data_IF_591217936852
#
_entry.id   IF_591217936852
#
_cell.length_a   1.000
_cell.length_b   1.000
_cell.length_c   1.000
_cell.angle_alpha   90.00
_cell.angle_beta   90.00
_cell.angle_gamma   90.00
#
_symmetry.space_group_name_H-M   'P 1'
#
loop_
_entity.id
_entity.type
_entity.pdbx_description
1 polymer ?
#
# COMPACT_ATOMS: atom_id res chain seq x y z
N UNK A 1 1.92 30.64 -39.17
CA UNK A 1 0.85 30.45 -37.74
C UNK A 1 1.32 29.74 -36.80
N UNK A 2 1.69 30.25 -35.67
CA UNK A 2 2.64 29.71 -33.88
C UNK A 2 1.23 29.07 -33.19
N UNK A 3 0.97 27.70 -33.62
CA UNK A 3 -0.39 27.32 -32.69
C UNK A 3 0.21 26.90 -31.20
N UNK A 4 -0.29 28.28 -30.53
CA UNK A 4 0.28 28.23 -29.10
C UNK A 4 -0.20 26.46 -28.38
N UNK A 5 0.78 25.35 -28.33
CA UNK A 5 1.09 24.36 -27.76
C UNK A 5 0.03 24.62 -26.53
N UNK A 6 -1.03 23.24 -25.74
CA UNK A 6 -1.39 23.61 -24.46
C UNK A 6 -0.04 23.39 -23.31
N UNK A 7 -0.48 24.52 -22.37
CA UNK A 7 0.60 24.61 -21.08
C UNK A 7 0.54 22.92 -20.33
N UNK A 8 1.80 22.63 -19.67
CA UNK A 8 2.03 21.48 -19.37
C UNK A 8 1.28 21.42 -18.13
N UNK A 9 0.79 22.42 -17.34
CA UNK A 9 -0.32 22.18 -16.35
C UNK A 9 -1.44 21.81 -16.38
N UNK A 10 -2.34 22.45 -18.32
CA UNK A 10 -3.63 22.19 -18.46
C UNK A 10 -3.29 20.63 -18.93
N UNK A 11 -1.79 20.28 -19.60
CA UNK A 11 -2.49 18.85 -20.16
C UNK A 11 -2.03 17.80 -18.75
N UNK A 12 -1.48 18.21 -17.37
CA UNK A 12 -1.44 17.02 -16.32
C UNK A 12 -2.82 17.20 -15.66
N UNK A 13 -3.70 18.42 -15.67
CA UNK A 13 -4.69 18.28 -15.16
C UNK A 13 -6.21 17.41 -16.07
N UNK A 14 -5.60 17.59 -17.12
CA UNK A 14 -6.51 16.91 -18.26
C UNK A 14 -6.15 15.50 -17.79
N UNK A 15 -4.77 14.82 -17.55
CA UNK A 15 -4.74 13.40 -17.47
C UNK A 15 -5.06 12.66 -15.88
N UNK A 16 -4.86 13.86 -15.34
CA UNK A 16 -5.48 13.42 -13.72
C UNK A 16 -7.31 13.03 -13.49
N UNK A 17 -8.16 14.18 -14.21
CA UNK A 17 -9.09 13.76 -14.77
C UNK A 17 -9.38 12.64 -15.60
N UNK A 18 -8.88 12.84 -16.54
CA UNK A 18 -8.95 11.15 -17.26
C UNK A 18 -8.93 10.05 -16.38
N UNK A 19 -7.63 10.21 -15.57
CA UNK A 19 -8.02 8.71 -14.45
C UNK A 19 -8.91 8.73 -13.72
N UNK A 20 -9.28 10.07 -13.02
CA UNK A 20 -10.24 9.81 -12.39
C UNK A 20 -11.41 9.31 -12.61
N UNK A 21 -12.13 9.66 -13.77
CA UNK A 21 -13.35 9.61 -14.28
C UNK A 21 -12.83 7.95 -14.98
N UNK A 22 -11.68 7.68 -15.61
CA UNK A 22 -11.10 5.53 -15.34
C UNK A 22 -11.47 5.00 -14.44
N UNK A 23 -11.23 5.29 -13.43
CA UNK A 23 -11.46 5.21 -12.20
C UNK A 23 -12.69 4.90 -11.70
N UNK A 24 -13.75 5.91 -11.70
CA UNK A 24 -15.24 6.09 -11.20
C UNK A 24 -15.90 4.96 -12.66
N UNK A 25 -15.53 4.47 -13.58
CA UNK A 25 -16.05 3.51 -14.75
C UNK A 25 -15.66 2.56 -14.38
N UNK A 26 -14.26 1.68 -13.39
CA UNK A 26 -13.75 0.80 -13.14
C UNK A 26 -14.56 0.12 -11.96
N UNK A 27 -15.01 1.33 -10.99
CA UNK A 27 -15.92 0.63 -10.33
C UNK A 27 -17.20 0.65 -10.52
N UNK A 28 -17.69 1.59 -11.25
CA UNK A 28 -19.33 0.85 -11.89
C UNK A 28 -19.08 0.04 -12.71
N UNK A 29 -18.07 -0.83 -13.74
CA UNK A 29 -18.07 -2.28 -13.81
C UNK A 29 -18.24 -3.14 -13.07
N UNK A 30 -17.26 -2.82 -12.40
CA UNK A 30 -17.40 -3.86 -10.76
C UNK A 30 -18.21 -4.36 -10.34
N UNK A 31 -19.29 -3.20 -9.73
CA UNK A 31 -20.57 -3.18 -8.98
C UNK A 31 -21.60 -3.79 -10.25
N UNK A 32 -21.73 -3.39 -11.34
CA UNK A 32 -22.20 -4.09 -12.37
C UNK A 32 -22.05 -6.00 -12.62
N UNK A 33 -20.67 -5.88 -12.99
CA UNK A 33 -20.43 -7.05 -12.80
C UNK A 33 -20.53 -8.24 -11.80
N UNK A 34 -20.38 -7.96 -10.48
CA UNK A 34 -21.40 -8.48 -9.36
C UNK A 34 -22.87 -8.24 -9.49
N UNK A 35 -23.33 -7.91 -9.53
CA UNK A 35 -25.04 -7.88 -9.98
C UNK A 35 -25.63 -8.92 -11.07
N UNK A 36 -24.59 -9.04 -12.43
CA UNK A 36 -25.20 -9.76 -13.33
C UNK A 36 -24.45 -11.23 -12.82
N UNK A 37 -23.45 -11.39 -12.03
CA UNK A 37 -22.83 -12.84 -11.45
C UNK A 37 -24.32 -12.84 -10.94
N UNK A 38 -24.59 -12.26 -9.65
CA UNK A 38 -25.79 -12.32 -8.73
C UNK A 38 -26.99 -13.21 -9.81
N UNK A 39 -27.81 -12.25 -10.66
CA UNK A 39 -28.56 -12.25 -11.58
C UNK A 39 -28.30 -13.75 -12.50
N UNK A 40 -27.05 -13.92 -13.12
CA UNK A 40 -27.04 -15.14 -13.67
C UNK A 40 -27.05 -16.45 -12.50
N UNK A 41 -26.30 -16.83 -11.58
CA UNK A 41 -26.79 -17.05 -10.32
C UNK A 41 -28.00 -18.03 -10.22
N UNK A 42 -28.80 -16.79 -10.02
CA UNK A 42 -30.16 -16.99 -9.51
C UNK A 42 -31.05 -17.65 -10.47
N UNK A 43 -30.65 -17.27 -12.13
CA UNK A 43 -31.39 -18.07 -13.08
C UNK A 43 -31.03 -19.41 -13.30
N UNK A 44 -29.37 -19.89 -12.96
CA UNK A 44 -28.80 -20.93 -13.48
C UNK A 44 -29.10 -22.12 -12.02
N UNK A 45 -29.15 -21.38 -10.93
CA UNK A 45 -28.96 -22.23 -9.63
C UNK A 45 -29.76 -21.53 -8.85
N UNK A 46 -31.14 -21.48 -8.83
CA UNK A 46 -32.37 -21.15 -7.90
C UNK A 46 -32.35 -21.37 -6.25
N UNK A 47 -32.38 -20.77 -5.50
CA UNK A 47 -33.02 -21.61 -4.22
C UNK A 47 -33.64 -22.95 -4.25
N UNK A 48 -33.00 -23.96 -3.92
CA UNK A 48 -33.46 -25.00 -3.76
C UNK A 48 -35.11 -25.07 -2.89
N UNK A 49 -35.85 -25.36 -3.10
CA UNK A 49 -36.99 -26.01 -3.17
C UNK A 49 -36.86 -27.84 -2.54
N UNK A 50 -37.09 -27.95 -1.64
CA UNK A 50 -37.70 -29.44 -1.35
C UNK A 50 -38.72 -30.13 -1.24
N UNK A 51 -39.26 -30.73 -2.29
CA UNK A 51 -40.32 -31.58 -2.34
C UNK A 51 -40.43 -32.29 -1.50
N UNK A 52 -41.90 -32.20 -0.61
CA UNK A 52 -42.30 -33.07 0.41
C UNK A 52 -42.45 -34.56 0.50
N UNK A 53 -42.62 -35.12 -1.00
CA UNK A 53 -42.72 -36.81 -0.75
C UNK A 53 -40.99 -36.77 -0.93
N UNK A 54 -40.90 -37.95 -0.53
CA UNK A 54 -39.89 -39.06 -0.62
C UNK A 54 -39.22 -39.27 -1.77
N UNK A 55 -40.28 -39.52 -2.58
CA UNK A 55 -40.21 -40.15 -4.03
C UNK A 55 -39.36 -38.67 -4.76
N UNK A 56 -40.43 -37.52 -4.98
CA UNK A 56 -39.55 -36.86 -5.68
C UNK A 56 -38.55 -36.01 -5.04
N UNK A 57 -37.98 -36.28 -3.78
CA UNK A 57 -36.74 -35.79 -3.16
C UNK A 57 -35.44 -37.42 -3.97
N UNK A 58 -36.12 -38.21 -3.84
CA UNK A 58 -35.13 -39.14 -4.43
C UNK A 58 -34.24 -38.70 -6.06
N UNK A 59 -35.54 -38.10 -6.35
CA UNK A 59 -35.31 -37.81 -7.58
C UNK A 59 -34.91 -36.87 -8.15
N UNK A 60 -34.67 -35.64 -7.16
CA UNK A 60 -34.39 -34.16 -7.60
C UNK A 60 -32.97 -34.49 -6.85
N UNK A 61 -32.75 -35.35 -6.21
CA UNK A 61 -31.13 -35.78 -5.96
C UNK A 61 -30.16 -36.54 -7.12
N UNK A 62 -30.94 -37.49 -7.75
CA UNK A 62 -30.61 -38.35 -8.80
C UNK A 62 -29.86 -37.05 -9.95
N UNK A 63 -31.41 -36.16 -10.21
CA UNK A 63 -31.09 -34.95 -11.35
C UNK A 63 -30.16 -34.04 -10.71
N UNK A 64 -29.38 -33.74 -9.41
CA UNK A 64 -28.66 -32.96 -8.91
C UNK A 64 -27.14 -33.18 -9.55
N UNK A 65 -26.92 -34.47 -9.10
CA UNK A 65 -25.87 -35.48 -9.17
C UNK A 65 -25.26 -35.40 -10.77
N UNK A 66 -26.10 -35.69 -11.73
CA UNK A 66 -25.88 -35.33 -12.83
C UNK A 66 -25.58 -34.26 -13.21
N UNK A 67 -26.48 -32.78 -13.13
CA UNK A 67 -26.33 -32.17 -13.50
C UNK A 67 -24.30 -31.59 -12.78
N UNK A 68 -24.10 -31.67 -11.57
CA UNK A 68 -22.89 -31.91 -11.06
C UNK A 68 -21.86 -32.18 -11.74
N UNK A 69 -22.13 -33.54 -12.46
CA UNK A 69 -20.95 -33.77 -13.25
C UNK A 69 -21.08 -33.19 -14.70
N UNK A 70 -21.89 -32.45 -15.17
CA UNK A 70 -21.91 -32.00 -16.33
C UNK A 70 -21.37 -31.16 -16.16
N UNK A 71 -21.43 -29.76 -15.62
CA UNK A 71 -21.32 -28.42 -14.75
C UNK A 71 -19.71 -28.82 -14.17
N UNK A 72 -19.43 -29.85 -13.68
CA UNK A 72 -17.40 -29.63 -13.50
C UNK A 72 -16.93 -30.00 -14.90
N UNK A 73 -17.47 -30.99 -15.81
CA UNK A 73 -17.12 -30.89 -17.23
C UNK A 73 -16.67 -29.55 -17.98
N UNK A 74 -17.72 -28.95 -18.02
CA UNK A 74 -17.95 -27.59 -18.75
C UNK A 74 -16.59 -26.89 -17.88
N UNK A 75 -17.28 -26.70 -16.63
CA UNK A 75 -15.95 -26.30 -15.77
C UNK A 75 -14.05 -26.33 -15.95
N UNK A 76 -14.18 -28.09 -15.71
CA UNK A 76 -12.49 -28.33 -16.78
C UNK A 76 -12.44 -27.27 -18.08
N UNK A 77 -13.60 -27.30 -18.71
CA UNK A 77 -13.02 -27.55 -20.24
C UNK A 77 -12.35 -25.36 -19.98
N UNK A 78 -14.16 -24.60 -19.13
CA UNK A 78 -13.70 -23.32 -19.72
C UNK A 78 -12.13 -23.01 -18.90
N UNK A 79 -12.24 -23.71 -17.60
CA UNK A 79 -10.51 -23.68 -17.03
C UNK A 79 -8.86 -23.47 -18.02
N UNK A 80 -9.57 -24.75 -18.72
CA UNK A 80 -8.65 -25.48 -19.43
C UNK A 80 -8.38 -24.33 -21.04
N UNK A 81 -9.39 -23.66 -21.26
CA UNK A 81 -9.14 -22.18 -22.27
C UNK A 81 -8.89 -21.16 -21.80
N UNK A 82 -9.01 -20.87 -20.20
CA UNK A 82 -8.75 -19.92 -19.56
C UNK A 82 -6.82 -20.14 -19.60
N UNK A 83 -6.33 -21.19 -18.73
CA UNK A 83 -5.68 -21.43 -18.95
C UNK A 83 -4.50 -21.39 -20.47
N UNK A 84 -5.25 -21.55 -21.66
CA UNK A 84 -4.26 -21.39 -22.60
C UNK A 84 -4.28 -19.74 -23.17
N UNK A 85 -5.18 -19.36 -22.66
CA UNK A 85 -5.13 -17.98 -23.50
C UNK A 85 -4.06 -16.96 -22.23
N UNK A 86 -3.86 -17.45 -21.27
CA UNK A 86 -2.97 -16.53 -20.12
C UNK A 86 -1.23 -17.23 -20.28
N UNK A 87 -1.35 -18.42 -20.87
CA UNK A 87 -0.16 -19.11 -21.40
C UNK A 87 0.19 -18.29 -22.73
N UNK A 88 -0.48 -18.10 -23.64
CA UNK A 88 -0.27 -16.60 -24.92
C UNK A 88 -0.24 -15.58 -24.16
N UNK A 89 -0.98 -14.91 -23.53
CA UNK A 89 -0.81 -13.84 -22.68
C UNK A 89 1.00 -13.57 -22.10
N UNK A 90 1.36 -14.37 -21.62
CA UNK A 90 2.47 -14.66 -20.79
C UNK A 90 3.28 -14.59 -22.21
N UNK A 91 3.33 -15.39 -22.63
CA UNK A 91 4.77 -15.40 -23.96
C UNK A 91 4.42 -13.89 -25.02
N UNK A 92 3.44 -13.35 -25.05
CA UNK A 92 3.25 -12.07 -25.54
C UNK A 92 3.51 -11.19 -24.89
N UNK A 93 3.86 -11.05 -23.30
CA UNK A 93 4.70 -10.26 -23.00
C UNK A 93 5.97 -10.50 -22.38
N UNK A 94 6.59 -11.77 -22.69
CA UNK A 94 7.85 -11.94 -22.75
C UNK A 94 8.47 -11.13 -24.11
N UNK A 95 7.72 -11.68 -25.47
CA UNK A 95 7.72 -10.89 -26.69
C UNK A 95 7.98 -9.90 -26.95
N UNK A 96 7.20 -9.05 -26.06
CA UNK A 96 6.92 -7.32 -25.62
C UNK A 96 8.61 -6.80 -25.15
N UNK A 97 8.87 -7.67 -23.99
CA UNK A 97 9.86 -7.45 -23.42
C UNK A 97 11.48 -7.45 -23.69
N UNK A 98 11.33 -8.31 -25.18
CA UNK A 98 12.28 -8.92 -25.58
C UNK A 98 12.68 -7.83 -26.93
N UNK A 99 11.31 -6.93 -27.29
CA UNK A 99 11.29 -6.30 -28.45
C UNK A 99 11.69 -4.74 -28.25
N UNK A 100 11.22 -4.44 -26.76
CA UNK A 100 11.56 -3.17 -25.99
C UNK A 100 13.13 -3.08 -25.66
N UNK A 101 14.30 -4.17 -25.50
CA UNK A 101 15.04 -4.60 -25.27
C UNK A 101 15.06 -4.79 -24.09
N UNK A 102 15.97 -5.77 -23.58
CA UNK A 102 15.75 -6.63 -22.09
C UNK A 102 16.84 -5.75 -21.55
N UNK A 103 17.86 -5.32 -22.09
CA UNK A 103 18.49 -3.53 -21.52
C UNK A 103 17.79 -2.23 -22.04
N UNK A 104 17.00 -1.71 -21.49
CA UNK A 104 16.79 -0.17 -21.45
C UNK A 104 18.14 0.11 -21.80
N UNK A 105 18.41 0.47 -23.32
CA UNK A 105 19.96 1.56 -23.71
C UNK A 105 19.56 2.46 -22.55
N UNK A 106 20.78 2.56 -21.24
CA UNK A 106 20.69 3.53 -20.17
C UNK A 106 20.27 4.80 -21.45
N UNK A 107 19.52 5.47 -21.21
CA UNK A 107 19.84 7.13 -22.08
C UNK A 107 20.76 7.62 -21.56
N UNK A 108 21.62 8.10 -22.57
CA UNK A 108 22.46 8.75 -22.08
C UNK A 108 22.47 10.38 -22.08
N UNK A 109 22.18 10.00 -20.42
CA UNK A 109 21.63 11.62 -19.76
C UNK A 109 22.07 12.72 -19.81
N UNK A 110 21.71 13.89 -21.07
CA UNK A 110 23.01 15.10 -20.82
C UNK A 110 22.81 15.75 -19.41
N UNK A 111 23.70 15.07 -18.58
CA UNK A 111 23.54 15.99 -17.21
C UNK A 111 24.19 17.38 -17.69
N UNK A 112 23.11 18.41 -17.49
CA UNK A 112 23.18 19.53 -17.71
C UNK A 112 23.93 19.86 -16.12
N UNK A 113 24.84 20.93 -15.91
CA UNK A 113 25.39 21.69 -14.78
C UNK A 113 24.06 22.04 -13.47
N UNK A 114 24.36 20.82 -12.00
CA UNK A 114 22.98 21.29 -11.64
C UNK A 114 23.14 23.17 -11.21
N UNK A 115 21.25 23.38 -11.05
CA UNK A 115 21.30 24.62 -10.06
C UNK A 115 22.61 24.70 -9.22
N UNK A 116 22.80 23.46 -8.20
CA UNK A 116 23.64 24.20 -7.21
C UNK A 116 25.49 24.21 -7.85
N UNK A 117 25.56 23.41 -8.43
CA UNK A 117 27.25 23.59 -9.29
C UNK A 117 26.45 25.10 -10.48
N UNK A 118 25.56 25.38 -10.38
CA UNK A 118 26.15 26.77 -11.08
C UNK A 118 25.95 27.89 -9.94
N UNK A 119 24.90 27.57 -9.11
CA UNK A 119 25.48 28.72 -7.91
C UNK A 119 26.47 28.88 -7.42
N UNK A 120 27.06 28.07 -6.75
CA UNK A 120 28.18 27.50 -6.33
C UNK A 120 29.79 28.28 -7.03
N UNK A 121 29.48 27.99 -8.45
CA UNK A 121 30.49 28.63 -9.61
C UNK A 121 30.65 30.04 -9.52
N UNK A 122 29.05 30.74 -9.41
CA UNK A 122 28.38 32.22 -9.67
C UNK A 122 28.74 32.80 -8.48
N UNK A 123 28.56 32.51 -7.18
CA UNK A 123 28.10 33.06 -6.06
C UNK A 123 29.10 32.76 -5.08
N UNK A 124 30.48 31.76 -5.68
CA UNK A 124 31.70 31.19 -4.35
C UNK A 124 30.58 30.96 -3.18
N UNK A 125 31.37 30.47 -2.39
CA UNK A 125 31.84 30.16 -0.84
C UNK A 125 30.18 30.90 0.07
N UNK A 126 29.69 31.72 -0.50
CA UNK A 126 28.85 33.03 0.60
C UNK A 126 27.66 32.18 0.42
N UNK A 127 27.13 31.59 -0.46
CA UNK A 127 25.77 30.77 -0.24
C UNK A 127 25.59 29.76 -0.87
N UNK A 128 26.55 28.60 -0.11
CA UNK A 128 26.58 27.17 -0.11
C UNK A 128 24.67 26.89 1.16
N UNK A 129 23.80 26.57 0.03
CA UNK A 129 22.88 26.21 0.86
C UNK A 129 22.49 25.02 -0.37
N UNK A 130 23.17 24.16 1.06
CA UNK A 130 22.96 22.61 0.31
C UNK A 130 21.44 22.60 0.38
N UNK A 131 20.63 22.07 -0.99
CA UNK A 131 19.55 21.82 -0.58
C UNK A 131 18.91 20.12 -0.20
N UNK A 132 19.91 19.97 -0.03
CA UNK A 132 20.04 18.45 1.15
C UNK A 132 18.67 18.66 1.88
N UNK A 133 18.02 17.98 1.38
CA UNK A 133 16.37 17.65 2.91
C UNK A 133 16.89 17.07 4.03
N UNK A 134 17.60 16.22 4.21
CA UNK A 134 18.65 15.59 5.18
C UNK A 134 19.41 16.77 6.48
N UNK A 135 19.64 18.06 5.50
CA UNK A 135 20.67 19.01 6.18
C UNK A 135 19.90 19.73 7.50
N UNK A 136 18.63 20.04 7.15
CA UNK A 136 17.33 20.57 7.57
C UNK A 136 16.56 19.99 8.86
N UNK A 137 16.89 18.81 8.97
CA UNK A 137 16.40 17.63 9.38
C UNK A 137 17.63 17.94 11.01
N UNK A 138 16.77 18.13 12.28
CA UNK A 138 17.33 18.12 13.17
C UNK A 138 18.08 16.77 13.17
N UNK A 139 19.72 16.67 13.40
CA UNK A 139 20.11 15.49 14.03
C UNK A 139 20.09 15.10 15.69
N UNK A 140 19.61 13.88 15.90
CA UNK A 140 19.52 14.03 17.87
C UNK A 140 21.07 13.45 17.64
N UNK A 141 21.55 14.89 18.47
CA UNK A 141 22.69 14.75 18.92
C UNK A 141 22.76 13.68 20.24
N UNK A 142 23.64 12.64 20.27
CA UNK A 142 23.71 11.59 21.20
C UNK A 142 25.02 12.39 21.58
N UNK A 143 25.42 13.87 22.28
CA UNK A 143 26.29 13.72 23.44
C UNK A 143 26.61 12.92 23.98
N UNK A 144 28.02 12.40 23.63
CA UNK A 144 28.59 11.54 24.64
C UNK A 144 29.81 12.90 24.87
N UNK A 145 28.66 13.41 26.39
CA UNK A 145 29.52 13.93 27.56
C UNK A 145 30.72 13.27 28.42
N UNK A 146 31.46 13.97 27.50
CA UNK A 146 32.86 13.55 28.75
C UNK A 146 33.01 14.41 29.24
N UNK A 147 32.34 14.40 30.81
CA UNK A 147 32.63 15.06 32.09
C UNK A 147 32.15 14.68 33.03
N UNK A 148 32.47 14.70 33.87
CA UNK A 148 32.41 13.75 35.49
C UNK A 148 31.30 12.77 35.63
N UNK A 149 32.00 11.70 35.81
CA UNK A 149 31.63 10.37 36.41
C UNK A 149 31.35 10.60 37.51
N UNK A 150 31.31 11.14 38.19
CA UNK A 150 30.89 11.17 39.91
C UNK A 150 29.54 12.15 39.72
N UNK A 151 28.37 11.81 39.05
CA UNK A 151 27.52 12.43 39.31
C UNK A 151 26.10 11.08 38.73
N UNK A 152 26.46 9.88 39.08
CA UNK A 152 25.81 8.58 39.07
C UNK A 152 25.97 7.59 40.08
N UNK A 153 26.08 8.16 41.06
CA UNK A 153 26.38 7.56 42.30
C UNK A 153 25.39 6.29 42.44
N UNK A 154 25.66 5.20 42.66
CA UNK A 154 25.33 3.76 42.84
C UNK A 154 23.68 4.03 43.26
N UNK A 155 22.80 3.86 43.16
CA UNK A 155 21.08 3.76 43.70
C UNK A 155 21.14 2.60 44.76
N UNK A 156 22.10 1.34 44.93
CA UNK A 156 21.99 0.66 45.85
C UNK A 156 22.29 0.67 47.26
N UNK A 157 22.59 2.05 47.65
CA UNK A 157 23.08 2.56 49.08
C UNK A 157 22.58 3.32 50.12
N UNK A 158 21.08 2.61 50.51
CA UNK A 158 20.56 2.99 51.25
C UNK A 158 19.15 2.53 51.75
N UNK A 159 19.40 1.13 51.53
CA UNK A 159 18.18 -0.01 52.42
C UNK A 159 18.86 -0.69 53.80
N UNK A 160 18.96 0.55 55.14
CA UNK A 160 18.85 0.15 55.77
C UNK A 160 18.06 0.00 57.16
N UNK A 161 17.19 -0.52 56.91
CA UNK A 161 16.62 -0.64 58.87
C UNK A 161 15.83 0.84 59.49
N UNK A 162 14.77 1.63 59.36
CA UNK A 162 14.11 1.74 60.30
C UNK A 162 12.70 1.13 60.15
N UNK A 163 12.26 0.14 60.16
CA UNK A 163 11.55 -0.24 61.23
C UNK A 163 11.23 0.61 62.94
N UNK A 164 10.19 0.69 63.00
CA UNK A 164 9.91 1.31 64.44
C UNK A 164 10.14 3.09 64.86
N UNK A 165 9.28 3.53 64.51
CA UNK A 165 8.78 4.53 66.17
C UNK A 165 8.10 5.24 65.89
N UNK A 166 6.71 3.90 66.47
CA UNK A 166 5.19 4.23 66.57
C UNK A 166 5.58 5.64 67.74
N UNK A 167 5.01 6.65 67.98
CA UNK A 167 5.11 7.33 69.27
C UNK A 167 4.25 9.14 68.33
N UNK A 168 3.62 9.32 68.55
CA UNK A 168 2.59 10.65 68.81
C UNK A 168 3.45 11.45 68.44
N UNK A 169 2.82 12.88 67.63
CA UNK A 169 3.14 13.55 67.35
C UNK A 169 2.57 15.01 68.23
N UNK A 170 3.64 15.67 68.96
CA UNK A 170 2.55 16.63 69.65
C UNK A 170 2.93 17.67 69.21
N UNK A 171 2.28 18.97 68.92
CA UNK A 171 2.05 20.28 67.95
C UNK A 171 2.76 21.08 69.51
N UNK A 172 3.01 22.31 69.58
CA UNK A 172 2.43 23.09 69.64
C UNK A 172 3.41 24.88 68.69
N UNK A 173 2.20 25.53 68.81
CA UNK A 173 2.17 26.91 67.76
C UNK A 173 2.75 27.85 68.99
N UNK A 174 3.28 28.96 68.93
CA UNK A 174 3.55 30.69 69.42
C UNK A 174 3.55 31.29 68.04
N UNK A 175 2.76 32.36 68.11
CA UNK A 175 3.06 33.76 67.12
C UNK A 175 3.96 34.70 68.11
N UNK A 176 4.95 35.13 67.69
CA UNK A 176 5.66 36.74 68.00
C UNK A 176 7.36 36.42 67.59
#
# INVERSE_FOLDING_TARGET
INRKMMTSSRRHHLKSLVLSIAFNLLDAEAKQLAVDKEAYMNEHSPALDLPGPTQELQELCKKLHQQIDQVDEERYDFNAKVAKSDKEIEDLKIKVVDLKGKFKKPALKKVRMSADAMLQALLGSKHKVSMDLRANLKQVKKEVKEESAEQVGDWRKNIEDKAGMDGRKKMFESEA
#
